data_IF_756033480849
#
_entry.id   IF_756033480849
#
_cell.length_a   1.000
_cell.length_b   1.000
_cell.length_c   1.000
_cell.angle_alpha   90.00
_cell.angle_beta   90.00
_cell.angle_gamma   90.00
#
_symmetry.space_group_name_H-M   'P 1'
#
loop_
_entity.id
_entity.type
_entity.pdbx_description
1 polymer ?
#
# COMPACT_ATOMS: atom_id res chain seq x y z
N UNK A 1 10.20 -17.12 5.87
CA UNK A 1 12.06 -17.54 6.60
C UNK A 1 12.31 -16.40 6.68
N UNK A 2 12.57 -15.69 8.12
CA UNK A 2 13.36 -14.75 8.64
C UNK A 2 14.82 -15.10 8.62
N UNK A 3 15.27 -14.84 7.31
CA UNK A 3 16.43 -14.70 7.47
C UNK A 3 17.61 -13.80 8.68
N UNK A 4 17.39 -14.55 9.92
CA UNK A 4 18.01 -13.86 11.66
C UNK A 4 19.46 -14.10 10.79
N UNK A 5 20.39 -12.76 10.52
CA UNK A 5 21.78 -12.62 10.62
C UNK A 5 22.11 -12.75 12.17
N UNK A 6 22.82 -13.67 12.97
CA UNK A 6 22.93 -13.51 14.49
C UNK A 6 24.63 -13.40 14.15
N UNK A 7 25.05 -11.98 14.86
CA UNK A 7 26.17 -11.45 14.71
C UNK A 7 26.79 -10.71 16.28
N UNK A 8 27.31 -12.05 16.56
CA UNK A 8 28.13 -11.67 18.09
C UNK A 8 26.50 -11.06 19.23
N UNK A 9 27.32 -10.34 20.36
CA UNK A 9 26.48 -10.43 21.77
C UNK A 9 25.90 -8.78 21.20
N UNK A 10 26.04 -7.73 19.76
CA UNK A 10 25.19 -6.90 19.30
C UNK A 10 24.68 -7.38 17.91
N UNK A 11 23.20 -7.57 17.61
CA UNK A 11 22.32 -7.79 17.07
C UNK A 11 21.83 -7.33 16.04
N UNK A 12 22.48 -7.28 15.31
CA UNK A 12 21.30 -6.46 13.74
C UNK A 12 20.06 -7.40 13.28
N UNK A 13 19.25 -7.18 13.58
CA UNK A 13 18.24 -8.17 12.81
C UNK A 13 17.43 -7.25 11.39
N UNK A 14 17.08 -7.45 10.74
CA UNK A 14 16.96 -7.21 9.07
C UNK A 14 16.01 -8.54 8.70
N UNK A 15 14.58 -7.29 8.29
CA UNK A 15 13.26 -7.71 7.67
C UNK A 15 13.41 -7.59 6.03
N UNK A 16 13.11 -8.73 5.55
CA UNK A 16 13.12 -8.17 4.34
C UNK A 16 12.04 -7.48 3.65
N UNK A 17 11.11 -7.06 4.24
CA UNK A 17 10.03 -6.40 4.33
C UNK A 17 10.32 -5.28 4.42
N UNK A 18 8.92 -4.07 3.44
CA UNK A 18 9.35 -2.61 4.40
C UNK A 18 8.51 -2.47 5.81
N UNK A 19 7.97 -3.01 6.24
CA UNK A 19 6.87 -2.99 7.44
C UNK A 19 7.59 -4.25 8.43
N UNK A 20 8.11 -3.26 9.62
CA UNK A 20 8.57 -4.17 10.71
C UNK A 20 7.57 -4.36 11.53
N UNK A 21 6.61 -3.97 11.80
CA UNK A 21 5.64 -4.11 13.17
C UNK A 21 5.63 -5.74 13.81
N UNK A 22 5.56 -6.44 13.24
CA UNK A 22 5.67 -8.02 13.53
C UNK A 22 7.05 -8.00 13.92
N UNK A 23 7.52 -7.55 14.43
CA UNK A 23 9.26 -7.52 15.41
C UNK A 23 9.19 -6.79 16.42
N UNK A 24 8.69 -5.42 16.23
CA UNK A 24 8.53 -4.61 17.19
C UNK A 24 7.39 -5.32 18.80
N UNK A 25 8.20 -6.26 18.95
CA UNK A 25 7.79 -6.85 20.30
C UNK A 25 8.16 -5.91 21.94
N UNK A 26 7.97 -5.62 22.93
CA UNK A 26 8.23 -5.35 23.89
C UNK A 26 9.14 -5.86 24.34
N UNK A 27 9.96 -6.64 24.29
CA UNK A 27 11.07 -7.43 24.23
C UNK A 27 12.36 -7.43 23.32
N UNK A 28 12.03 -7.18 22.20
CA UNK A 28 12.95 -6.30 21.14
C UNK A 28 12.95 -4.80 21.32
N UNK A 29 12.04 -3.72 21.88
CA UNK A 29 12.23 -2.27 22.31
C UNK A 29 12.77 -2.40 23.53
N UNK A 30 12.89 -3.43 23.84
CA UNK A 30 14.25 -3.31 25.54
C UNK A 30 15.26 -3.71 25.12
N UNK A 31 15.99 -4.17 23.76
CA UNK A 31 17.12 -4.95 23.63
C UNK A 31 18.05 -3.90 23.02
N UNK A 32 19.79 -3.95 22.89
CA UNK A 32 20.13 -2.91 22.53
C UNK A 32 20.77 -3.23 20.57
N UNK A 33 19.33 -3.92 19.97
CA UNK A 33 20.03 -3.99 18.64
C UNK A 33 19.30 -3.12 17.81
N UNK A 34 20.32 -3.00 16.34
CA UNK A 34 19.48 -2.03 15.60
C UNK A 34 18.84 -3.01 14.20
N UNK A 35 17.83 -2.26 14.36
CA UNK A 35 16.93 -3.12 13.05
C UNK A 35 17.14 -1.74 12.13
N UNK A 36 17.50 -2.96 10.65
CA UNK A 36 16.96 -2.38 9.58
C UNK A 36 16.40 -3.09 8.74
N UNK A 37 15.36 -2.01 7.71
CA UNK A 37 14.50 -2.73 6.92
C UNK A 37 14.82 -2.57 5.61
N UNK A 38 13.89 -3.25 4.45
CA UNK A 38 14.21 -3.27 3.10
C UNK A 38 13.55 -1.91 2.22
N UNK A 39 13.21 -0.46 2.91
CA UNK A 39 12.49 0.36 2.51
C UNK A 39 13.22 1.12 1.22
N UNK A 40 12.74 1.01 0.11
CA UNK A 40 13.04 1.78 -0.96
C UNK A 40 13.04 0.67 -2.33
N UNK A 41 13.61 -0.90 -2.06
CA UNK A 41 13.93 -1.75 -2.57
C UNK A 41 12.76 -1.86 -3.08
N UNK A 42 11.16 -1.88 -2.75
CA UNK A 42 10.24 -2.29 -3.24
C UNK A 42 9.31 -1.55 -3.97
N UNK A 43 9.82 0.01 -4.16
CA UNK A 43 8.66 1.02 -3.78
C UNK A 43 8.22 0.93 -5.85
N UNK A 44 8.96 0.39 -6.96
CA UNK A 44 9.23 0.50 -8.23
C UNK A 44 7.93 -1.00 -8.56
N UNK A 45 8.32 -1.84 -7.94
CA UNK A 45 7.15 -2.90 -8.29
C UNK A 45 5.98 -2.79 -7.65
N UNK A 46 5.73 -2.00 -6.25
CA UNK A 46 4.66 -1.82 -5.67
C UNK A 46 3.86 -0.47 -6.08
N UNK A 47 4.37 0.26 -7.04
CA UNK A 47 3.66 1.08 -7.92
C UNK A 47 3.36 0.79 -9.14
N UNK A 48 3.93 0.04 -9.55
CA UNK A 48 3.89 -0.69 -10.70
C UNK A 48 2.69 -1.53 -11.08
N UNK A 49 2.47 -2.49 -9.78
CA UNK A 49 1.77 -3.26 -8.94
C UNK A 49 0.50 -2.55 -8.62
N UNK A 50 0.11 -1.69 -8.28
CA UNK A 50 -0.61 -0.46 -7.65
C UNK A 50 -1.38 0.28 -8.80
N UNK A 51 -0.54 0.69 -10.01
CA UNK A 51 -0.77 1.18 -11.78
C UNK A 51 -1.50 -0.29 -12.31
N UNK A 52 -1.18 -1.28 -12.27
CA UNK A 52 -2.07 -2.26 -12.99
C UNK A 52 -3.27 -2.69 -12.31
N UNK A 53 -3.60 -2.33 -10.84
CA UNK A 53 -4.93 -2.50 -10.31
C UNK A 53 -5.81 -1.55 -10.65
N UNK A 54 -4.99 -0.60 -10.85
CA UNK A 54 -5.83 1.15 -11.10
C UNK A 54 -6.48 1.04 -12.24
N UNK A 55 -5.80 0.60 -13.22
CA UNK A 55 -6.46 0.73 -14.72
C UNK A 55 -6.92 -0.83 -14.76
N UNK A 56 -6.62 -1.84 -14.32
CA UNK A 56 -8.18 -2.86 -13.75
C UNK A 56 -9.40 -2.68 -13.47
N UNK A 57 -9.17 -1.84 -12.87
CA UNK A 57 -10.24 -1.06 -12.03
C UNK A 57 -11.21 -0.56 -12.96
N UNK A 58 -10.46 0.92 -13.50
CA UNK A 58 -11.17 2.09 -14.51
C UNK A 58 -11.56 1.56 -15.83
N UNK A 59 -10.62 0.51 -16.43
CA UNK A 59 -10.77 -0.52 -17.73
C UNK A 59 -11.74 -1.70 -17.43
N UNK A 60 -12.44 -1.80 -16.12
CA UNK A 60 -13.52 -2.99 -16.00
C UNK A 60 -12.59 -4.57 -16.89
N UNK A 61 -11.35 -4.21 -16.86
CA UNK A 61 -10.82 -5.96 -17.49
C UNK A 61 -11.06 -7.41 -16.54
N UNK A 62 -11.56 -7.23 -15.01
CA UNK A 62 -12.06 -8.57 -14.26
C UNK A 62 -13.29 -8.96 -15.19
N UNK A 63 -13.76 -7.54 -15.48
CA UNK A 63 -15.46 -8.40 -16.16
C UNK A 63 -15.30 -8.56 -17.78
N UNK A 64 -14.23 -7.82 -18.11
CA UNK A 64 -13.84 -8.48 -19.69
C UNK A 64 -13.25 -10.31 -19.71
N UNK A 65 -12.49 -10.46 -18.54
CA UNK A 65 -11.95 -11.91 -18.88
C UNK A 65 -12.65 -12.69 -17.95
N UNK A 66 -13.66 -12.58 -17.28
CA UNK A 66 -14.87 -13.70 -16.85
C UNK A 66 -16.35 -13.13 -17.96
N UNK A 67 -16.04 -12.30 -19.19
CA UNK A 67 -16.97 -12.67 -20.26
C UNK A 67 -16.02 -13.00 -21.30
N UNK A 68 -15.05 -13.27 -21.75
CA UNK A 68 -14.09 -14.26 -22.23
C UNK A 68 -14.19 -15.65 -22.19
N UNK A 69 -14.07 -15.87 -20.35
CA UNK A 69 -14.40 -16.94 -20.40
C UNK A 69 -15.88 -18.29 -20.81
N UNK A 70 -16.65 -17.04 -20.18
CA UNK A 70 -18.01 -16.90 -20.88
C UNK A 70 -18.45 -17.10 -22.90
N UNK A 71 -17.80 -16.76 -23.53
CA UNK A 71 -18.17 -16.09 -24.48
C UNK A 71 -18.84 -15.14 -25.14
N UNK A 72 -18.89 -14.04 -24.07
CA UNK A 72 -20.13 -13.20 -24.11
C UNK A 72 -19.14 -11.75 -24.56
N UNK A 73 -19.70 -11.54 -26.17
CA UNK A 73 -19.44 -10.06 -26.64
C UNK A 73 -19.93 -9.02 -26.04
N UNK A 74 -19.71 -8.51 -24.81
CA UNK A 74 -20.74 -7.47 -24.17
C UNK A 74 -19.79 -5.58 -23.77
N UNK A 75 -20.09 -4.92 -23.87
CA UNK A 75 -19.18 -3.63 -23.92
C UNK A 75 -19.32 -3.41 -22.50
N UNK A 76 -18.58 -3.51 -21.04
CA UNK A 76 -19.06 -2.79 -20.21
C UNK A 76 -18.58 -0.96 -20.25
N UNK A 77 -18.99 -0.58 -18.96
CA UNK A 77 -19.05 0.74 -19.12
C UNK A 77 -17.53 1.03 -18.50
N UNK A 78 -17.04 1.28 -19.33
CA UNK A 78 -15.55 1.34 -18.82
C UNK A 78 -15.34 3.28 -18.19
N UNK A 79 -14.19 4.04 -17.71
CA UNK A 79 -13.77 4.66 -17.79
C UNK A 79 -12.25 5.30 -17.88
N UNK A 80 -11.43 6.54 -17.76
CA UNK A 80 -10.50 6.74 -18.26
C UNK A 80 -9.53 7.33 -16.90
N UNK A 81 -8.40 7.47 -16.57
CA UNK A 81 -7.46 8.12 -15.83
C UNK A 81 -7.64 9.31 -16.01
N UNK A 82 -7.80 10.15 -17.31
CA UNK A 82 -7.75 11.14 -17.79
C UNK A 82 -8.34 12.03 -17.13
N UNK A 83 -7.68 13.26 -16.11
CA UNK A 83 -8.26 14.57 -15.44
C UNK A 83 -8.94 13.80 -14.25
N UNK A 84 -8.65 12.40 -13.98
CA UNK A 84 -8.88 11.78 -12.37
C UNK A 84 -8.47 12.56 -11.34
N UNK A 85 -8.78 12.73 -10.47
CA UNK A 85 -8.31 13.21 -8.92
C UNK A 85 -8.29 12.00 -8.55
N UNK A 86 -6.51 11.62 -7.86
CA UNK A 86 -6.22 10.61 -7.39
C UNK A 86 -5.83 11.17 -5.68
N UNK A 87 -6.35 10.34 -4.69
CA UNK A 87 -5.98 10.35 -3.35
C UNK A 87 -4.99 9.80 -3.08
N UNK A 88 -3.79 9.97 -2.89
CA UNK A 88 -2.82 8.91 -2.22
C UNK A 88 -2.36 9.38 -0.35
N UNK A 89 -3.22 8.16 0.21
CA UNK A 89 -3.20 8.57 1.58
C UNK A 89 -1.62 7.95 1.78
N UNK A 90 -0.44 8.54 2.81
CA UNK A 90 0.33 8.27 3.06
C UNK A 90 1.67 8.05 1.89
N UNK A 91 2.08 9.57 1.54
CA UNK A 91 3.00 9.72 0.51
C UNK A 91 4.05 9.83 1.03
N UNK A 92 4.41 8.42 1.30
CA UNK A 92 6.10 8.08 1.02
C UNK A 92 7.22 8.12 0.32
N UNK A 93 8.03 7.02 0.02
CA UNK A 93 8.69 6.86 -0.85
C UNK A 93 7.96 5.75 -2.11
N UNK A 94 6.55 4.85 -1.69
CA UNK A 94 6.01 3.94 -2.56
C UNK A 94 4.83 5.17 -3.15
N UNK A 95 4.27 5.84 -2.26
CA UNK A 95 3.39 7.01 -2.63
C UNK A 95 3.84 7.96 -3.45
N UNK A 96 4.90 8.18 -3.61
CA UNK A 96 5.84 9.17 -3.99
C UNK A 96 5.88 8.03 -5.71
N UNK A 97 6.51 6.70 -5.46
CA UNK A 97 6.34 6.38 -7.39
C UNK A 97 5.51 6.27 -7.29
N UNK A 98 4.19 6.21 -6.96
CA UNK A 98 2.76 5.86 -7.54
C UNK A 98 2.70 6.99 -8.14
N UNK A 99 2.55 8.70 -7.19
CA UNK A 99 2.45 9.79 -8.04
C UNK A 99 3.11 9.64 -9.35
N UNK A 100 4.40 9.73 -9.32
CA UNK A 100 5.22 9.37 -10.20
C UNK A 100 4.70 8.67 -11.94
N UNK A 101 4.34 7.32 -11.44
CA UNK A 101 3.42 6.78 -12.79
C UNK A 101 2.40 6.62 -13.06
N UNK A 102 1.06 7.91 -12.29
CA UNK A 102 -0.11 7.68 -12.71
C UNK A 102 0.03 9.98 -13.16
N UNK A 103 0.87 10.36 -12.79
CA UNK A 103 1.11 11.52 -13.23
C UNK A 103 1.18 11.78 -15.19
N UNK A 104 1.73 10.45 -15.65
CA UNK A 104 1.64 10.42 -17.03
C UNK A 104 0.40 10.33 -17.37
N UNK A 105 -1.08 10.12 -16.90
CA UNK A 105 -1.95 10.07 -17.23
C UNK A 105 -2.46 11.48 -17.45
N UNK A 106 -2.57 12.17 -16.96
CA UNK A 106 -2.70 13.72 -16.59
C UNK A 106 -3.68 14.04 -15.41
N UNK A 107 -3.38 13.42 -14.60
CA UNK A 107 -4.26 13.02 -13.01
C UNK A 107 -4.25 13.93 -12.46
N UNK A 108 -5.13 14.51 -11.47
CA UNK A 108 -4.94 15.34 -10.21
C UNK A 108 -4.21 14.39 -9.12
N UNK A 109 -3.15 15.05 -8.57
CA UNK A 109 -2.52 14.24 -7.36
C UNK A 109 -2.98 15.02 -6.01
N UNK A 110 -3.39 14.47 -4.83
CA UNK A 110 -3.99 15.04 -3.71
C UNK A 110 -3.24 14.44 -2.45
N UNK A 111 -1.85 14.53 -2.22
CA UNK A 111 -1.16 13.82 -1.33
C UNK A 111 -1.50 13.97 0.11
N UNK A 112 -1.94 13.10 0.72
CA UNK A 112 -1.52 12.63 2.65
C UNK A 112 -0.65 12.17 3.51
N UNK A 113 0.38 12.86 4.20
CA UNK A 113 1.32 12.56 5.03
C UNK A 113 1.79 13.58 5.96
N UNK A 114 2.47 13.19 6.89
CA UNK A 114 2.28 13.81 8.25
C UNK A 114 3.31 15.34 8.13
N UNK A 115 4.26 15.09 7.56
CA UNK A 115 4.80 16.52 6.84
C UNK A 115 4.43 17.21 5.73
N UNK A 116 4.07 18.82 5.66
CA UNK A 116 3.70 19.48 3.99
C UNK A 116 4.71 19.88 3.69
N UNK A 117 5.47 19.23 2.13
CA UNK A 117 6.32 19.66 2.19
C UNK A 117 5.99 19.47 0.08
N UNK A 118 6.38 20.25 -0.03
CA UNK A 118 6.21 20.24 -2.37
C UNK A 118 6.64 19.13 -2.45
N UNK A 119 6.27 18.92 -3.71
CA UNK A 119 6.81 17.57 -4.39
C UNK A 119 6.26 17.87 -6.09
N UNK A 120 7.10 17.85 -6.85
CA UNK A 120 6.69 18.03 -8.29
C UNK A 120 5.43 17.00 -8.83
N UNK A 121 5.65 15.92 -8.12
CA UNK A 121 3.94 15.19 -8.74
C UNK A 121 2.84 14.87 -8.30
N UNK A 122 2.71 15.80 -6.89
CA UNK A 122 2.04 16.42 -6.62
C UNK A 122 1.11 17.79 -6.41
N UNK A 123 -0.13 17.57 -7.12
CA UNK A 123 -0.78 19.39 -6.96
C UNK A 123 -1.10 19.62 -5.87
N UNK A 124 -1.50 18.74 -4.62
CA UNK A 124 -1.99 19.41 -3.25
C UNK A 124 -1.45 18.32 -2.28
N UNK A 125 -1.06 18.75 -1.29
CA UNK A 125 -0.34 18.55 -0.05
C UNK A 125 -1.63 18.68 0.94
N UNK A 126 -1.61 17.35 2.38
CA UNK A 126 -2.43 17.61 3.23
C UNK A 126 -2.14 16.92 4.28
N UNK A 127 -3.15 17.32 5.88
CA UNK A 127 -2.25 16.50 6.44
C UNK A 127 -3.59 15.64 6.67
N UNK A 128 -3.58 14.34 7.59
CA UNK A 128 -4.45 12.87 8.04
C UNK A 128 -5.74 13.72 8.59
N UNK A 129 -5.56 14.58 9.24
CA UNK A 129 -6.40 15.44 9.76
C UNK A 129 -7.66 16.06 8.66
N UNK A 130 -6.93 16.42 7.67
CA UNK A 130 -7.72 16.99 6.78
C UNK A 130 -8.53 16.11 5.44
N UNK A 131 -8.18 14.71 6.04
CA UNK A 131 -8.99 13.70 4.88
C UNK A 131 -10.37 13.84 4.81
N UNK A 132 -11.39 14.93 5.43
CA UNK A 132 -12.50 14.88 4.97
C UNK A 132 -12.02 15.68 4.24
N UNK A 133 -11.20 16.75 3.65
CA UNK A 133 -11.62 17.70 2.27
C UNK A 133 -10.92 17.29 1.70
N UNK A 134 -10.73 15.97 1.53
CA UNK A 134 -9.38 14.99 0.41
C UNK A 134 -10.33 13.94 -0.32
N UNK A 135 -11.41 12.82 0.30
CA UNK A 135 -11.96 12.49 0.17
C UNK A 135 -13.10 12.67 -0.59
N UNK A 136 -14.11 13.57 -0.23
CA UNK A 136 -14.87 13.82 -1.53
C UNK A 136 -14.69 14.52 -2.79
N UNK A 137 -13.25 14.60 -2.75
CA UNK A 137 -12.35 15.39 -4.00
C UNK A 137 -12.42 14.21 -4.83
N UNK A 138 -11.58 12.67 -4.78
CA UNK A 138 -10.90 11.90 -4.84
C UNK A 138 -12.06 11.30 -5.68
N UNK A 139 -11.89 10.83 -7.02
CA UNK A 139 -12.30 9.53 -8.01
C UNK A 139 -11.49 8.48 -7.59
N UNK A 140 -10.32 8.29 -7.16
CA UNK A 140 -9.67 7.19 -6.76
C UNK A 140 -8.40 7.42 -4.99
N UNK A 141 -9.16 6.18 -4.17
CA UNK A 141 -8.23 6.64 -3.04
C UNK A 141 -7.39 5.47 -2.89
N UNK A 142 -6.07 5.70 -2.95
CA UNK A 142 -4.48 4.76 -2.77
C UNK A 142 -3.98 4.66 -1.40
N UNK A 143 -4.53 3.55 -0.57
CA UNK A 143 -4.20 3.65 1.04
C UNK A 143 -2.41 3.16 0.75
N UNK A 144 -1.39 3.80 1.02
CA UNK A 144 -0.12 3.62 1.39
C UNK A 144 0.39 3.62 2.37
N UNK A 145 -0.40 3.38 3.94
CA UNK A 145 -0.24 4.06 5.31
C UNK A 145 0.96 3.36 5.80
N UNK A 146 1.87 3.11 6.12
CA UNK A 146 2.45 1.97 7.49
C UNK A 146 1.34 1.92 8.50
N UNK A 147 1.63 0.94 9.25
CA UNK A 147 0.66 0.32 10.05
C UNK A 147 1.43 0.66 11.67
N UNK A 148 0.43 1.48 11.96
CA UNK A 148 0.77 2.15 13.48
C UNK A 148 -0.34 2.23 14.15
N UNK A 149 -0.45 2.88 15.52
CA UNK A 149 -1.57 2.68 16.30
C UNK A 149 -2.13 4.28 15.49
N UNK A 150 -1.90 5.02 15.49
CA UNK A 150 -2.42 6.21 14.84
C UNK A 150 -3.17 5.71 13.14
N UNK A 151 -2.63 5.02 12.43
CA UNK A 151 -3.09 4.34 11.50
C UNK A 151 -3.95 3.17 11.33
N UNK A 152 -4.51 2.81 12.34
CA UNK A 152 -5.16 1.58 12.57
C UNK A 152 -6.76 1.89 12.30
N UNK A 153 -7.18 1.27 11.84
CA UNK A 153 -8.27 1.68 11.22
C UNK A 153 -8.76 2.87 10.52
N UNK A 154 -7.54 3.41 10.16
CA UNK A 154 -7.88 4.79 9.47
C UNK A 154 -9.11 4.67 8.70
N UNK A 155 -9.55 3.83 7.36
CA UNK A 155 -10.05 3.92 6.52
C UNK A 155 -11.38 3.03 7.28
N UNK A 156 -12.52 3.68 8.06
CA UNK A 156 -13.29 3.22 8.75
C UNK A 156 -15.03 3.68 7.61
N UNK A 157 -16.34 3.15 8.48
CA UNK A 157 -17.55 3.52 7.69
C UNK A 157 -17.53 5.27 7.66
N UNK A 158 -17.07 6.16 8.31
CA UNK A 158 -17.09 7.11 8.16
C UNK A 158 -16.30 7.65 6.92
N UNK A 159 -15.44 7.25 6.88
CA UNK A 159 -13.97 7.79 5.38
C UNK A 159 -14.43 6.98 3.97
N UNK A 160 -15.06 5.90 3.85
CA UNK A 160 -16.20 5.34 2.87
C UNK A 160 -17.37 6.39 2.89
N UNK A 161 -17.97 6.88 3.82
CA UNK A 161 -19.35 7.67 3.77
C UNK A 161 -18.70 9.35 2.72
N UNK A 162 -17.75 9.48 3.01
CA UNK A 162 -17.46 10.74 2.44
C UNK A 162 -16.88 10.59 1.04
N UNK A 163 -16.30 9.22 0.26
CA UNK A 163 -15.98 9.21 -0.56
C UNK A 163 -17.45 9.23 -2.00
N UNK A 164 -16.71 9.59 -3.33
CA UNK A 164 -17.91 9.63 -4.27
C UNK A 164 -18.23 8.29 -4.58
N UNK A 165 -19.56 7.95 -4.51
CA UNK A 165 -19.93 6.80 -5.18
C UNK A 165 -19.61 6.26 -6.31
N UNK A 166 -19.17 6.61 -7.19
CA UNK A 166 -17.99 6.64 -8.62
C UNK A 166 -16.40 6.04 -8.18
N UNK A 167 -16.10 6.22 -7.07
CA UNK A 167 -14.73 6.03 -6.55
C UNK A 167 -14.37 5.19 -6.58
N UNK A 168 -12.68 4.66 -6.51
CA UNK A 168 -12.36 3.56 -6.40
C UNK A 168 -11.65 3.31 -5.15
N UNK A 169 -11.34 2.15 -4.79
CA UNK A 169 -10.35 2.02 -3.03
C UNK A 169 -9.55 1.16 -3.11
N UNK A 170 -7.69 1.32 -3.29
CA UNK A 170 -7.20 0.68 -3.60
C UNK A 170 -6.30 0.54 -2.16
N UNK A 171 -5.90 -0.77 -1.14
CA UNK A 171 -5.16 -0.97 -0.55
C UNK A 171 -4.14 -1.94 -0.61
N UNK A 172 -2.64 -1.04 -0.72
CA UNK A 172 -1.77 -1.77 -1.02
C UNK A 172 -0.52 -1.68 0.19
N UNK A 173 -1.53 -1.64 1.36
CA UNK A 173 -0.47 -0.88 2.42
C UNK A 173 -0.74 -2.17 3.37
N UNK A 174 -1.37 -2.11 4.15
CA UNK A 174 -1.66 -3.20 5.32
C UNK A 174 -3.39 -3.26 5.40
N UNK A 175 -3.90 -4.66 5.89
CA UNK A 175 -5.02 -5.02 6.20
C UNK A 175 -5.62 -3.84 7.47
N UNK A 176 -4.87 -3.64 8.45
CA UNK A 176 -5.09 -2.94 9.57
C UNK A 176 -5.00 -1.58 9.39
N UNK A 177 -4.89 -0.74 7.95
CA UNK A 177 -5.34 0.46 7.87
C UNK A 177 -6.89 0.50 7.62
N UNK A 178 -7.53 -0.71 7.33
CA UNK A 178 -8.85 -0.32 6.85
C UNK A 178 -9.40 -1.11 7.78
N UNK A 179 -10.66 -0.88 8.76
CA UNK A 179 -11.73 -1.35 9.20
C UNK A 179 -12.69 -2.53 7.89
N UNK A 180 -11.86 -3.50 7.88
CA UNK A 180 -12.59 -4.56 7.11
C UNK A 180 -13.82 -5.18 6.31
N UNK A 181 -14.79 -4.99 7.48
CA UNK A 181 -15.87 -5.13 7.91
C UNK A 181 -16.56 -3.72 7.00
N UNK A 182 -16.32 -2.72 7.51
CA UNK A 182 -17.21 -1.76 7.03
C UNK A 182 -16.65 -0.99 5.32
N UNK A 183 -15.52 -1.93 5.01
CA UNK A 183 -15.04 -1.76 3.50
C UNK A 183 -16.19 -2.80 2.76
N UNK A 184 -16.18 -3.96 3.49
CA UNK A 184 -17.44 -4.88 2.85
C UNK A 184 -18.96 -4.82 2.59
N UNK A 185 -18.69 -3.40 3.68
CA UNK A 185 -20.64 -3.04 3.32
C UNK A 185 -20.63 -1.91 2.46
N UNK A 186 -19.63 -1.10 2.74
CA UNK A 186 -19.04 -0.11 1.23
C UNK A 186 -19.19 -0.71 0.18
N UNK A 187 -18.79 -1.60 -0.53
CA UNK A 187 -18.52 -2.42 -1.88
C UNK A 187 -20.58 -3.29 -2.01
N UNK A 188 -20.82 -3.71 -1.00
CA UNK A 188 -21.74 -4.32 -1.05
C UNK A 188 -23.18 -3.35 -1.19
N UNK A 189 -23.14 -2.32 -0.44
CA UNK A 189 -24.20 -1.12 -0.70
C UNK A 189 -23.59 -0.32 -1.83
N UNK A 190 -22.43 -0.62 -2.47
CA UNK A 190 -22.29 0.21 -3.56
C UNK A 190 -22.37 1.74 -3.28
N UNK A 191 -21.57 1.84 -1.88
CA UNK A 191 -21.34 3.44 -1.30
C UNK A 191 -20.01 4.03 -2.49
N UNK A 192 -19.12 3.36 -2.42
CA UNK A 192 -18.25 3.10 -3.14
C UNK A 192 -18.28 1.80 -4.35
N UNK A 193 -17.44 2.36 -5.71
CA UNK A 193 -17.58 1.88 -6.84
C UNK A 193 -17.06 0.54 -7.10
N UNK A 194 -15.98 0.38 -6.50
CA UNK A 194 -15.59 -0.92 -6.46
C UNK A 194 -14.05 -0.75 -5.28
N UNK A 195 -13.03 -1.59 -5.14
CA UNK A 195 -11.83 -1.97 -4.55
C UNK A 195 -10.58 -2.94 -5.34
N UNK A 196 -9.69 -2.46 -5.16
CA UNK A 196 -8.77 -3.70 -5.49
C UNK A 196 -7.71 -3.72 -3.85
N UNK A 197 -7.34 -4.71 -3.41
CA UNK A 197 -6.78 -5.42 -2.10
C UNK A 197 -5.30 -6.46 -2.58
N UNK A 198 -4.60 -5.95 -2.21
CA UNK A 198 -3.24 -6.92 -1.99
C UNK A 198 -3.15 -7.50 -0.60
N UNK A 199 -4.07 -6.79 0.63
CA UNK A 199 -3.84 -6.90 1.81
C UNK A 199 -5.27 -7.32 2.74
N UNK A 200 -4.93 -8.45 3.28
CA UNK A 200 -6.39 -9.02 3.95
C UNK A 200 -5.87 -9.20 5.96
N UNK A 201 -6.91 -8.74 6.58
CA UNK A 201 -6.94 -9.18 8.02
C UNK A 201 -6.58 -10.38 8.27
N UNK A 202 -6.54 -11.68 7.25
CA UNK A 202 -6.53 -13.48 7.61
C UNK A 202 -5.86 -13.72 6.19
N UNK A 203 -4.48 -13.44 6.23
CA UNK A 203 -3.91 -14.48 5.13
C UNK A 203 -3.59 -15.48 5.05
N UNK A 204 -3.77 -16.69 4.62
CA UNK A 204 -4.70 -16.40 3.58
C UNK A 204 -5.94 -16.45 3.44
N UNK A 205 -6.40 -15.42 2.92
CA UNK A 205 -8.40 -15.00 2.58
C UNK A 205 -9.40 -16.16 2.73
N UNK A 206 -9.80 -16.13 3.44
CA UNK A 206 -10.91 -17.27 3.65
C UNK A 206 -11.81 -17.86 2.58
N UNK A 207 -11.78 -19.18 2.28
CA UNK A 207 -13.00 -19.29 1.15
C UNK A 207 -14.01 -18.96 0.95
N UNK A 208 -14.72 -18.89 2.13
CA UNK A 208 -15.97 -17.91 2.29
C UNK A 208 -15.89 -16.62 2.72
N UNK A 209 -14.52 -16.02 1.79
CA UNK A 209 -15.11 -14.64 2.41
C UNK A 209 -15.52 -13.64 1.46
N UNK A 210 -16.58 -13.13 1.81
CA UNK A 210 -16.99 -11.90 0.71
C UNK A 210 -16.46 -11.69 -0.54
N UNK A 211 -14.93 -11.07 -0.54
CA UNK A 211 -14.56 -10.40 -1.43
C UNK A 211 -14.56 -11.36 -2.74
N UNK A 212 -14.49 -12.98 -2.21
CA UNK A 212 -14.24 -13.46 -3.43
C UNK A 212 -16.00 -13.39 -4.41
N UNK A 213 -16.82 -12.96 -4.07
CA UNK A 213 -18.04 -13.28 -4.45
C UNK A 213 -18.46 -11.86 -4.84
N UNK A 214 -17.38 -10.32 -5.05
CA UNK A 214 -17.90 -9.31 -5.28
C UNK A 214 -17.50 -9.06 -6.70
N UNK A 215 -18.26 -8.43 -7.70
CA UNK A 215 -18.26 -8.25 -9.20
C UNK A 215 -17.21 -7.22 -9.14
N UNK A 216 -16.87 -6.61 -8.17
CA UNK A 216 -16.32 -5.12 -8.03
C UNK A 216 -15.16 -4.85 -7.32
N UNK A 217 -14.71 -6.13 -7.03
CA UNK A 217 -13.00 -6.06 -6.14
C UNK A 217 -12.20 -6.83 -6.76
N UNK A 218 -11.28 -6.31 -7.10
CA UNK A 218 -10.03 -7.59 -7.50
C UNK A 218 -9.42 -7.59 -6.27
N UNK A 219 -8.87 -8.94 -6.42
CA UNK A 219 -8.05 -9.53 -5.26
C UNK A 219 -6.74 -9.95 -5.92
N UNK A 220 -5.52 -9.24 -5.00
CA UNK A 220 -3.94 -10.09 -5.62
C UNK A 220 -3.15 -10.67 -4.17
N UNK A 221 -2.99 -11.57 -4.38
CA UNK A 221 -2.56 -12.48 -2.94
C UNK A 221 -0.91 -11.97 -2.48
N UNK A 222 -1.13 -10.61 -2.09
CA UNK A 222 -0.01 -9.82 -1.11
C UNK A 222 1.25 -9.81 -1.89
N UNK A 223 1.00 -9.60 -3.14
CA UNK A 223 2.01 -10.08 -4.21
C UNK A 223 2.60 -8.25 -4.83
N UNK A 224 2.25 -7.72 -4.16
CA UNK A 224 2.70 -6.05 -4.78
C UNK A 224 4.03 -6.28 -4.72
N UNK A 225 4.82 -6.48 -3.78
CA UNK A 225 6.57 -6.19 -3.77
C UNK A 225 6.88 -7.50 -4.42
N UNK A 226 6.38 -8.33 -5.06
CA UNK A 226 7.19 -9.95 -5.61
C UNK A 226 7.51 -9.54 -6.84
N UNK A 227 8.69 -9.39 -7.14
CA UNK A 227 9.34 -9.54 -8.44
C UNK A 227 10.46 -10.42 -8.14
N UNK A 228 11.25 -11.55 -9.36
CA UNK A 228 12.15 -11.43 -9.58
C UNK A 228 13.66 -11.17 -8.69
N UNK A 229 13.99 -9.82 -9.29
CA UNK A 229 14.85 -9.04 -8.43
C UNK A 229 15.36 -8.38 -7.30
N UNK A 230 13.95 -8.96 -6.58
CA UNK A 230 13.75 -8.30 -5.01
C UNK A 230 14.61 -8.74 -4.35
N UNK A 231 14.63 -10.28 -4.39
CA UNK A 231 16.23 -10.82 -4.04
C UNK A 231 17.17 -10.37 -4.02
N UNK A 232 17.66 -10.09 -5.06
CA UNK A 232 19.28 -9.59 -5.64
C UNK A 232 19.32 -8.15 -4.61
N UNK A 233 18.23 -6.95 -4.86
CA UNK A 233 18.61 -6.28 -4.51
C UNK A 233 18.32 -5.95 -2.67
N UNK A 234 17.40 -7.16 -1.87
CA UNK A 234 17.77 -7.03 -0.61
C UNK A 234 18.98 -7.85 -0.37
N UNK A 235 19.70 -8.58 -1.06
CA UNK A 235 20.82 -9.28 -0.94
C UNK A 235 22.20 -8.10 -0.83
N UNK A 236 22.27 -7.45 -1.47
CA UNK A 236 23.13 -6.23 -1.90
C UNK A 236 22.75 -4.91 -0.86
N UNK A 237 21.87 -5.17 -0.14
CA UNK A 237 21.26 -4.15 0.72
C UNK A 237 22.04 -4.76 2.02
N UNK A 238 22.21 -6.29 2.39
CA UNK A 238 22.24 -6.25 3.28
C UNK A 238 23.83 -6.42 3.46
N UNK A 239 24.37 -7.20 2.08
CA UNK A 239 26.07 -7.33 2.17
C UNK A 239 26.53 -5.71 2.65
N UNK A 240 25.88 -4.88 1.70
CA UNK A 240 26.20 -3.37 2.47
C UNK A 240 26.26 -2.90 3.89
N UNK A 241 25.03 -3.28 4.40
CA UNK A 241 24.71 -3.02 5.79
C UNK A 241 25.73 -3.76 6.80
N UNK A 242 25.73 -5.19 6.60
CA UNK A 242 26.76 -5.83 6.90
C UNK A 242 28.39 -5.20 6.87
N UNK A 243 28.79 -4.56 5.96
CA UNK A 243 30.15 -4.63 6.09
C UNK A 243 30.14 -2.86 6.65
N UNK A 244 29.26 -2.07 6.80
CA UNK A 244 28.99 -1.11 7.25
C UNK A 244 29.19 -0.80 8.66
N UNK A 245 28.30 -2.32 9.51
CA UNK A 245 28.34 -2.81 10.75
C UNK A 245 29.68 -3.08 11.49
N UNK A 246 30.41 -3.96 10.42
CA UNK A 246 31.75 -4.52 10.83
C UNK A 246 32.71 -3.17 11.17
N UNK A 247 32.10 -2.12 10.16
CA UNK A 247 33.36 -0.66 10.76
C UNK A 247 32.63 0.15 11.45
N UNK A 248 31.86 -0.16 12.37
CA UNK A 248 30.86 0.37 13.41
C UNK A 248 30.13 2.02 12.06
N UNK A 249 29.77 1.99 10.99
CA UNK A 249 29.23 3.06 10.43
C UNK A 249 28.06 2.57 10.59
N UNK A 250 27.17 3.66 9.56
CA UNK A 250 25.95 4.22 9.87
C UNK A 250 25.28 3.11 9.15
N UNK A 251 23.83 2.05 9.28
CA UNK A 251 23.81 1.60 8.07
C UNK A 251 22.19 2.35 7.83
N UNK A 252 21.90 1.41 6.45
CA UNK A 252 20.98 2.12 5.27
C UNK A 252 19.77 1.41 6.57
N UNK A 253 18.63 2.22 6.38
CA UNK A 253 17.22 2.10 6.57
C UNK A 253 17.49 1.51 8.04
N UNK A 254 18.29 2.40 8.96
CA UNK A 254 17.80 2.12 10.57
C UNK A 254 16.65 2.26 10.74
N UNK A 255 15.94 1.87 11.55
CA UNK A 255 14.83 2.17 12.12
C UNK A 255 14.33 2.70 13.37
N UNK A 256 13.56 4.16 13.50
CA UNK A 256 13.22 3.98 14.77
C UNK A 256 11.84 3.29 15.62
N UNK A 257 13.04 2.13 16.35
CA UNK A 257 12.06 1.13 17.22
C UNK A 257 10.80 1.51 18.00
N UNK A 258 10.79 3.14 18.10
CA UNK A 258 9.81 3.69 19.11
C UNK A 258 8.82 4.24 17.68
N UNK A 259 8.93 4.84 16.80
CA UNK A 259 8.07 5.14 16.25
C UNK A 259 7.55 4.11 15.30
N UNK A 260 8.44 3.37 15.02
CA UNK A 260 7.79 1.54 14.07
C UNK A 260 8.14 1.87 13.00
N UNK A 261 9.15 2.98 11.84
CA UNK A 261 9.89 2.87 10.86
C UNK A 261 10.98 3.67 11.09
#
# INVERSE_FOLDING_TARGET
EILRCLVGSEMCIRDRSDGVEHLLTKDMLKRPIILTNSHGIHDHAVADHTLALLLSLVRCLPIMIRQQDQKIWKRPKTDSLYQKTVAIIGYGSIGKAIAQRIKGFNTKILAVKKHISDDPFTDQVYTADQIKDVLPKADITIAALPSTPETNEFFGKKEFSLMKKTSFFINIARASVVNENALVEALSEHRIAGAALDVFEKEPLPENHPFWSMENVIISPHSASFTPDSWNHVLELLKNNFIAFSKGEKLTNEINKTKGY
#
